data_IF_768445160332
#
_entry.id   IF_768445160332
#
_cell.length_a   1.000
_cell.length_b   1.000
_cell.length_c   1.000
_cell.angle_alpha   90.00
_cell.angle_beta   90.00
_cell.angle_gamma   90.00
#
_symmetry.space_group_name_H-M   'P 1'
#
loop_
_entity.id
_entity.type
_entity.pdbx_description
1 polymer ?
#
# COMPACT_ATOMS: atom_id res chain seq x y z
N UNK A 1 -54.70 39.52 -7.56
CA UNK A 1 -55.16 38.52 -7.36
C UNK A 1 -54.28 37.64 -7.43
N UNK A 2 -54.07 36.28 -6.75
CA UNK A 2 -53.66 36.15 -5.06
C UNK A 2 -52.79 35.10 -4.90
N UNK A 3 -51.48 34.74 -4.64
CA UNK A 3 -50.76 33.67 -3.95
C UNK A 3 -50.50 32.26 -4.27
N UNK A 4 -49.65 31.77 -4.18
CA UNK A 4 -49.51 30.62 -3.55
C UNK A 4 -48.04 30.46 -3.41
N UNK A 5 -47.08 30.85 -2.18
CA UNK A 5 -46.23 30.54 -1.88
C UNK A 5 -46.27 28.77 -1.44
N UNK A 6 -45.44 27.84 -2.36
CA UNK A 6 -44.83 26.65 -1.57
C UNK A 6 -43.39 26.34 -1.54
N UNK A 7 -42.90 26.85 -0.60
CA UNK A 7 -41.77 26.56 -0.04
C UNK A 7 -41.59 25.50 0.75
N UNK A 8 -41.18 24.62 -0.25
CA UNK A 8 -40.52 22.74 0.19
C UNK A 8 -39.50 23.44 0.35
N UNK A 9 -38.61 23.40 1.40
CA UNK A 9 -37.33 23.27 1.38
C UNK A 9 -36.60 22.15 2.33
N UNK A 10 -35.71 21.22 0.36
CA UNK A 10 -35.92 19.88 1.18
C UNK A 10 -34.03 19.76 0.63
N UNK A 11 -33.64 20.29 1.93
CA UNK A 11 -31.81 20.07 2.18
C UNK A 11 -32.06 18.78 2.11
N UNK A 12 -31.70 17.87 0.30
CA UNK A 12 -31.31 17.07 0.87
C UNK A 12 -29.45 16.99 1.08
N UNK A 13 -29.11 17.18 2.14
CA UNK A 13 -27.70 16.88 2.67
C UNK A 13 -27.43 15.73 2.05
N UNK A 14 -26.36 15.53 0.88
CA UNK A 14 -25.82 14.53 0.24
C UNK A 14 -24.90 14.23 0.88
N UNK A 15 -24.50 13.33 2.08
CA UNK A 15 -23.65 12.41 2.77
C UNK A 15 -22.91 11.90 1.88
N UNK A 16 -22.25 12.71 0.81
CA UNK A 16 -21.23 11.82 0.64
C UNK A 16 -20.33 10.72 1.55
N UNK A 17 -20.24 9.48 1.25
CA UNK A 17 -19.59 8.87 1.54
C UNK A 17 -17.86 9.01 2.03
N UNK A 18 -17.68 9.36 3.16
CA UNK A 18 -15.83 10.14 3.58
C UNK A 18 -16.04 8.14 3.46
N UNK A 19 -15.25 8.40 2.26
CA UNK A 19 -14.05 7.33 2.17
C UNK A 19 -12.73 7.29 2.40
N UNK A 20 -13.06 7.04 3.79
CA UNK A 20 -12.46 6.62 4.91
C UNK A 20 -11.02 6.10 4.53
N UNK A 21 -10.38 5.99 3.49
CA UNK A 21 -9.42 5.51 2.96
C UNK A 21 -8.63 5.94 3.91
N UNK A 22 -8.19 5.17 5.01
CA UNK A 22 -6.81 5.27 5.95
C UNK A 22 -5.37 5.20 5.06
N UNK A 23 -4.90 6.73 4.37
CA UNK A 23 -4.26 6.64 3.21
C UNK A 23 -2.17 6.46 4.50
N UNK A 24 -3.31 6.19 5.73
CA UNK A 24 -2.11 6.39 6.64
C UNK A 24 -0.92 5.09 6.95
N UNK A 25 -1.13 3.91 6.59
CA UNK A 25 -0.87 2.58 6.52
C UNK A 25 0.25 1.93 5.30
N UNK A 26 1.39 2.53 5.08
CA UNK A 26 2.35 2.20 4.39
C UNK A 26 3.53 2.11 5.16
N UNK A 27 4.01 1.16 5.06
CA UNK A 27 5.22 0.77 5.61
C UNK A 27 5.99 0.23 3.90
N UNK A 28 7.85 1.01 4.42
CA UNK A 28 8.67 0.83 3.73
C UNK A 28 9.05 -0.68 3.73
N UNK A 29 8.52 -1.66 2.98
CA UNK A 29 9.40 -2.66 2.75
C UNK A 29 10.89 -2.88 1.85
N UNK A 30 11.71 -3.11 2.57
CA UNK A 30 13.51 -2.83 1.95
C UNK A 30 13.86 -3.83 1.68
N UNK A 31 13.90 -4.35 0.51
CA UNK A 31 14.19 -5.40 -0.65
C UNK A 31 15.46 -5.12 -1.12
N UNK A 32 16.54 -5.37 0.02
CA UNK A 32 17.80 -6.00 -0.10
C UNK A 32 18.14 -6.97 0.63
N UNK A 33 17.20 -7.60 0.83
CA UNK A 33 17.24 -9.68 1.26
C UNK A 33 17.60 -10.48 0.08
N UNK A 34 18.84 -10.90 -0.49
CA UNK A 34 18.99 -11.83 -1.49
C UNK A 34 17.83 -13.26 -2.06
N UNK A 35 17.58 -13.20 -0.61
CA UNK A 35 16.94 -14.51 -0.99
C UNK A 35 15.51 -13.85 -1.53
N UNK A 36 14.67 -12.80 -0.46
CA UNK A 36 13.41 -12.08 -1.19
C UNK A 36 13.48 -11.60 -3.17
N UNK A 37 15.26 -10.73 -3.41
CA UNK A 37 15.29 -10.73 -4.83
C UNK A 37 15.28 -11.83 -5.85
N UNK A 38 15.98 -12.99 -5.27
CA UNK A 38 16.07 -14.42 -5.98
C UNK A 38 14.80 -14.43 -6.30
N UNK A 39 13.96 -15.15 -4.79
CA UNK A 39 12.33 -15.45 -5.06
C UNK A 39 12.04 -14.85 -6.29
N UNK A 40 11.55 -13.65 -5.72
CA UNK A 40 10.85 -12.46 -6.74
C UNK A 40 10.95 -12.51 -8.34
N UNK A 41 12.76 -12.80 -8.38
CA UNK A 41 13.17 -12.77 -9.81
C UNK A 41 12.35 -13.81 -10.62
N UNK A 42 12.69 -15.10 -9.80
CA UNK A 42 12.30 -16.45 -10.41
C UNK A 42 10.94 -16.43 -10.43
N UNK A 43 10.35 -15.84 -9.65
CA UNK A 43 8.64 -16.37 -9.89
C UNK A 43 7.92 -14.71 -10.98
N UNK A 44 8.28 -14.05 -11.01
CA UNK A 44 8.13 -13.00 -12.01
C UNK A 44 8.85 -13.03 -13.64
N UNK A 45 9.80 -13.75 -13.36
CA UNK A 45 10.92 -14.10 -14.55
C UNK A 45 11.50 -12.45 -15.19
N UNK A 46 11.75 -12.07 -14.17
CA UNK A 46 12.14 -10.52 -14.54
C UNK A 46 14.26 -10.56 -13.54
N UNK A 47 14.66 -10.01 -14.17
CA UNK A 47 16.21 -10.24 -13.55
C UNK A 47 16.40 -9.58 -12.21
N UNK A 48 17.03 -9.91 -11.18
CA UNK A 48 17.27 -9.35 -9.83
C UNK A 48 17.78 -7.64 -9.86
N UNK A 49 18.18 -7.31 -10.95
CA UNK A 49 18.85 -6.13 -10.85
C UNK A 49 17.82 -5.13 -10.90
N UNK A 50 16.78 -5.89 -11.87
CA UNK A 50 15.70 -4.57 -11.95
C UNK A 50 15.05 -4.34 -10.62
N UNK A 51 14.45 -5.68 -10.02
CA UNK A 51 14.42 -5.05 -8.38
C UNK A 51 15.40 -4.84 -7.50
N UNK A 52 16.48 -4.81 -7.51
CA UNK A 52 17.61 -3.94 -6.87
C UNK A 52 17.38 -2.87 -6.80
N UNK A 53 17.07 -2.64 -8.37
CA UNK A 53 16.88 -0.68 -8.57
C UNK A 53 15.92 -0.07 -8.03
N UNK A 54 14.46 -0.92 -7.72
CA UNK A 54 13.56 -0.44 -6.38
C UNK A 54 13.79 0.13 -4.87
N UNK A 55 15.17 -0.74 -4.61
CA UNK A 55 15.70 -1.15 -3.20
C UNK A 55 14.75 -0.87 -1.95
N UNK A 56 13.71 -0.73 -2.41
CA UNK A 56 12.27 -0.71 -1.26
C UNK A 56 11.42 -0.39 -2.29
N UNK A 57 10.34 -0.63 -1.42
CA UNK A 57 8.52 -0.61 -1.84
C UNK A 57 7.53 -0.64 -0.90
N UNK A 58 6.84 0.87 -1.02
CA UNK A 58 5.47 1.12 0.22
C UNK A 58 4.27 0.19 0.07
N UNK A 59 4.18 -0.60 1.06
CA UNK A 59 2.96 -0.99 0.82
C UNK A 59 2.13 -1.38 2.26
N UNK A 60 0.67 -1.42 1.98
CA UNK A 60 -0.19 -1.50 3.46
C UNK A 60 0.21 -2.09 4.77
N UNK A 61 0.27 -1.63 5.94
CA UNK A 61 1.08 -2.46 6.96
C UNK A 61 0.25 -3.99 7.63
N UNK A 62 -0.87 -4.30 6.86
CA UNK A 62 -1.02 -5.61 7.12
C UNK A 62 -0.74 -6.80 5.74
N UNK A 63 -0.16 -6.20 4.62
CA UNK A 63 0.90 -6.98 3.52
C UNK A 63 2.17 -6.57 3.94
N UNK A 64 2.92 -5.38 4.50
CA UNK A 64 4.09 -5.66 5.58
C UNK A 64 4.03 -6.66 6.58
N UNK A 65 3.39 -6.68 6.95
CA UNK A 65 3.72 -7.75 8.70
C UNK A 65 3.41 -8.73 8.06
N UNK A 66 2.78 -9.28 7.00
CA UNK A 66 3.13 -10.43 6.60
C UNK A 66 4.38 -10.72 5.45
N UNK A 67 4.81 -9.96 4.98
CA UNK A 67 5.99 -9.72 4.52
C UNK A 67 7.10 -9.76 5.13
N UNK A 68 7.75 -9.36 5.91
CA UNK A 68 8.77 -9.27 7.06
C UNK A 68 8.35 -9.90 7.84
N UNK A 69 7.09 -10.95 8.18
CA UNK A 69 7.23 -11.64 9.11
C UNK A 69 7.31 -11.34 10.47
N UNK A 70 6.44 -9.96 10.90
CA UNK A 70 6.48 -8.80 12.14
C UNK A 70 5.12 -8.81 12.08
N UNK A 71 4.95 -8.84 13.51
CA UNK A 71 3.80 -8.48 13.91
C UNK A 71 2.93 -6.69 13.47
N UNK A 72 1.68 -6.44 12.94
CA UNK A 72 1.28 -5.56 12.39
C UNK A 72 1.33 -4.33 13.38
N UNK A 73 1.30 -4.58 14.92
CA UNK A 73 1.09 -4.19 16.05
C UNK A 73 2.38 -3.41 16.07
N UNK A 74 3.65 -3.94 16.01
CA UNK A 74 4.82 -3.80 15.88
C UNK A 74 5.03 -2.22 14.92
N UNK A 75 5.35 -2.71 13.78
CA UNK A 75 4.89 -1.67 12.52
C UNK A 75 4.00 -0.29 12.93
N UNK A 76 2.75 -0.38 13.85
CA UNK A 76 1.80 0.63 13.89
C UNK A 76 2.77 1.23 15.12
N UNK A 77 3.06 0.67 15.93
CA UNK A 77 4.29 0.99 16.83
C UNK A 77 5.39 2.32 16.47
N UNK A 78 5.95 1.63 15.57
CA UNK A 78 7.04 2.39 14.42
C UNK A 78 6.78 3.25 14.02
N UNK A 79 5.22 3.61 13.37
CA UNK A 79 4.50 3.97 12.30
C UNK A 79 4.70 6.19 13.29
N UNK A 80 4.52 5.43 14.82
CA UNK A 80 3.95 6.49 15.73
C UNK A 80 5.35 7.60 15.67
N UNK A 81 6.14 6.86 16.21
CA UNK A 81 7.60 7.12 16.28
C UNK A 81 8.48 7.67 14.70
N UNK A 82 7.88 7.05 13.59
CA UNK A 82 8.60 7.65 12.21
C UNK A 82 7.98 6.66 11.41
N UNK A 83 8.54 6.60 10.06
CA UNK A 83 8.50 5.84 9.13
C UNK A 83 8.57 4.70 9.32
N UNK A 84 7.79 4.15 9.71
CA UNK A 84 8.23 2.03 9.49
C UNK A 84 8.86 1.36 8.32
N UNK A 85 10.00 0.74 8.60
CA UNK A 85 10.87 0.27 7.81
C UNK A 85 10.85 -1.19 7.95
N UNK A 86 10.35 -2.21 6.93
CA UNK A 86 11.09 -3.46 7.53
C UNK A 86 11.80 -4.02 6.47
N UNK A 87 12.75 -5.11 6.41
CA UNK A 87 13.52 -5.87 5.52
C UNK A 87 12.27 -7.16 4.78
N UNK A 88 11.99 -7.74 4.02
CA UNK A 88 11.41 -8.35 3.42
C UNK A 88 11.69 -9.54 4.29
N UNK A 89 11.26 -10.48 3.98
CA UNK A 89 11.53 -12.22 4.62
C UNK A 89 10.73 -13.10 3.61
N UNK A 90 9.90 -12.86 3.38
CA UNK A 90 8.83 -13.34 2.62
C UNK A 90 8.74 -12.91 1.66
N UNK A 91 8.23 -13.82 0.41
CA UNK A 91 8.12 -13.13 -1.07
C UNK A 91 6.21 -13.65 -1.16
N UNK A 92 5.66 -12.79 -0.79
CA UNK A 92 4.24 -13.05 -0.71
C UNK A 92 3.59 -12.86 -2.29
N UNK A 93 2.40 -13.46 -2.47
CA UNK A 93 2.09 -12.83 -3.70
C UNK A 93 1.43 -11.77 -4.16
N UNK A 94 1.19 -10.91 -3.02
CA UNK A 94 1.09 -9.34 -2.98
C UNK A 94 1.91 -8.47 -2.97
N UNK A 95 3.34 -9.21 -2.52
CA UNK A 95 4.93 -8.39 -2.79
C UNK A 95 5.22 -8.85 -4.32
N UNK A 96 4.48 -9.94 -5.07
CA UNK A 96 4.68 -10.05 -6.32
C UNK A 96 4.57 -8.91 -6.76
N UNK A 97 2.94 -8.87 -6.96
CA UNK A 97 2.31 -8.03 -7.84
C UNK A 97 2.71 -6.24 -7.32
N UNK A 98 2.95 -6.36 -6.60
CA UNK A 98 3.42 -4.79 -5.72
C UNK A 98 4.86 -4.32 -6.39
N UNK A 99 5.69 -5.41 -6.42
CA UNK A 99 6.68 -4.98 -7.58
C UNK A 99 6.87 -5.45 -8.96
N UNK A 100 5.95 -6.26 -9.40
CA UNK A 100 5.82 -6.44 -10.82
C UNK A 100 4.89 -5.05 -11.18
N UNK A 101 3.65 -4.42 -10.58
CA UNK A 101 3.10 -3.34 -11.09
C UNK A 101 4.17 -2.23 -10.56
N UNK A 102 5.05 -2.33 -10.12
CA UNK A 102 6.67 -1.19 -9.97
C UNK A 102 7.28 -0.96 -11.42
N UNK A 103 7.88 -2.32 -11.63
CA UNK A 103 8.33 -2.57 -13.13
C UNK A 103 7.60 -2.66 -13.90
N UNK A 104 6.37 -2.17 -13.79
CA UNK A 104 5.56 -2.89 -15.32
C UNK A 104 5.03 -0.82 -14.97
N UNK A 105 5.59 -0.70 -14.18
CA UNK A 105 4.95 1.12 -14.61
C UNK A 105 6.38 1.96 -14.56
N UNK A 106 7.38 1.46 -14.62
CA UNK A 106 9.28 2.39 -14.76
C UNK A 106 8.92 2.38 -16.61
N UNK A 107 8.10 1.39 -17.52
CA UNK A 107 7.79 0.97 -18.58
C UNK A 107 6.83 1.93 -19.75
N UNK A 108 5.93 2.90 -18.40
CA UNK A 108 5.50 4.31 -18.72
C UNK A 108 5.53 5.69 -18.62
#
# INVERSE_FOLDING_TARGET
MLTALASASVALFSVSPALAGNNNGLVVVDLTNADVLNNLAQNLKVNVSDISALNNVSVPIGLAAAICDVNANVLAAQKKTGSPTCTAKNTTTALQSAVQKKLGTVAQ
#
